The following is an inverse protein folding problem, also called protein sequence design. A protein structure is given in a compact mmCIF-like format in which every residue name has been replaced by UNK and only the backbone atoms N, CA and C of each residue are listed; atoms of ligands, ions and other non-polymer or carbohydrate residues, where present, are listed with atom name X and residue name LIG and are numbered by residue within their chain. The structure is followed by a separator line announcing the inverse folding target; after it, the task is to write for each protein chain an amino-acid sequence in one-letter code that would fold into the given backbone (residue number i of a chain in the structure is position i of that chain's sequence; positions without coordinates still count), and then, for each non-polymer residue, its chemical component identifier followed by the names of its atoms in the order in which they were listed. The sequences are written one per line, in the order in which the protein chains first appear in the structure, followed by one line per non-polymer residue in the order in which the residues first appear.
data_IF_821182953353
#
_entry.id   IF_821182953353
#
_cell.length_a   1.000
_cell.length_b   1.000
_cell.length_c   1.000
_cell.angle_alpha   90.00
_cell.angle_beta   90.00
_cell.angle_gamma   90.00
#
_symmetry.space_group_name_H-M   'P 1'
#
loop_
_entity.id
_entity.type
_entity.pdbx_description
1 polymer ?
#
# COMPACT_ATOMS: atom_id res chain seq x y z
N UNK A 1 10.48 17.23 -10.14
CA UNK A 1 11.46 16.88 -9.25
C UNK A 1 10.82 16.30 -7.63
N UNK A 2 10.53 15.00 -7.61
CA UNK A 2 10.36 14.94 -6.36
C UNK A 2 11.18 14.62 -5.13
N UNK A 3 10.75 15.38 -3.97
CA UNK A 3 11.79 15.87 -3.25
C UNK A 3 12.34 14.38 -2.87
N UNK A 4 13.47 14.62 -2.66
CA UNK A 4 14.89 13.34 -1.79
C UNK A 4 14.24 13.43 -0.53
N UNK A 5 14.23 14.18 0.15
CA UNK A 5 14.21 14.49 1.68
C UNK A 5 13.73 13.69 2.43
N UNK A 6 13.24 12.72 2.45
CA UNK A 6 12.51 11.70 3.30
C UNK A 6 13.07 10.00 3.38
N UNK A 7 14.53 9.97 2.90
CA UNK A 7 14.61 8.44 2.74
C UNK A 7 16.05 8.84 3.39
N UNK A 8 16.43 7.64 4.57
CA UNK A 8 17.65 7.86 4.97
C UNK A 8 19.12 7.30 4.19
N UNK A 9 19.98 6.94 4.18
CA UNK A 9 21.07 7.30 3.85
C UNK A 9 21.63 6.00 3.28
N UNK A 10 20.39 4.68 3.43
CA UNK A 10 19.84 3.62 2.36
C UNK A 10 18.86 3.56 1.36
N UNK A 11 18.49 4.66 1.12
CA UNK A 11 17.05 5.17 0.80
C UNK A 11 16.20 4.29 0.97
N UNK A 12 15.54 4.20 2.20
CA UNK A 12 14.30 3.40 2.51
C UNK A 12 13.67 4.65 3.15
N UNK A 13 12.41 4.79 2.65
CA UNK A 13 11.34 5.67 3.37
C UNK A 13 10.94 5.40 4.77
N UNK A 14 10.79 6.73 5.53
CA UNK A 14 10.78 6.37 6.58
C UNK A 14 9.00 5.72 6.76
N UNK A 15 8.41 6.11 5.97
CA UNK A 15 6.46 5.68 6.42
C UNK A 15 7.30 3.92 6.04
N UNK A 16 7.67 3.66 4.84
CA UNK A 16 7.82 2.15 4.18
C UNK A 16 8.36 1.27 5.95
N UNK A 17 9.54 1.94 6.37
CA UNK A 17 9.69 1.24 8.08
C UNK A 17 8.93 1.22 8.83
N UNK A 18 8.11 2.39 8.85
CA UNK A 18 6.72 2.40 9.92
C UNK A 18 5.55 1.21 9.70
N UNK A 19 5.40 1.11 8.45
CA UNK A 19 4.28 0.45 7.86
C UNK A 19 4.89 -1.37 8.36
N UNK A 20 6.15 -1.61 8.03
CA UNK A 20 6.94 -2.84 8.03
C UNK A 20 6.72 -2.90 9.84
N UNK A 21 7.24 -2.18 10.98
CA UNK A 21 7.11 -1.94 12.28
C UNK A 21 6.10 -2.28 12.69
N UNK A 22 4.83 -2.30 12.00
CA UNK A 22 2.92 -2.23 12.68
C UNK A 22 3.14 -3.81 12.20
N UNK A 23 3.32 -4.23 10.75
CA UNK A 23 3.02 -5.55 10.42
C UNK A 23 4.03 -6.55 11.26
N UNK A 24 5.18 -5.97 11.49
CA UNK A 24 6.07 -7.17 12.55
C UNK A 24 5.58 -7.27 14.23
N UNK A 25 4.95 -6.26 14.12
CA UNK A 25 3.99 -5.68 16.02
C UNK A 25 2.79 -6.80 15.55
N UNK A 26 1.88 -6.78 14.58
CA UNK A 26 0.81 -7.23 14.62
C UNK A 26 1.43 -8.87 14.84
N UNK A 27 2.50 -9.11 13.79
CA UNK A 27 2.73 -10.69 13.85
C UNK A 27 2.90 -11.74 15.23
N UNK A 28 2.56 -10.97 15.73
CA UNK A 28 3.30 -11.66 17.53
C UNK A 28 2.19 -11.11 18.66
N UNK A 29 0.52 -10.67 18.11
CA UNK A 29 -0.27 -10.56 18.76
C UNK A 29 -0.65 -12.08 18.80
N UNK A 30 -1.42 -12.48 19.98
CA UNK A 30 -2.58 -13.92 19.89
C UNK A 30 -3.55 -13.98 19.15
N UNK A 31 -4.34 -12.71 18.68
CA UNK A 31 -5.02 -12.06 18.04
C UNK A 31 -5.00 -11.53 16.66
N UNK A 32 -3.64 -11.82 15.98
CA UNK A 32 -3.27 -11.48 15.11
C UNK A 32 -3.75 -11.37 13.49
N UNK A 33 -4.37 -11.06 12.78
CA UNK A 33 -4.78 -10.62 11.48
C UNK A 33 -3.80 -10.99 10.60
N UNK A 34 -2.82 -10.78 10.63
CA UNK A 34 -1.75 -11.06 9.57
C UNK A 34 -0.50 -11.86 10.15
N UNK A 35 0.93 -12.83 9.32
CA UNK A 35 1.91 -13.13 9.57
C UNK A 35 3.01 -12.41 9.01
N UNK A 36 4.02 -11.21 9.01
CA UNK A 36 5.10 -10.72 8.61
C UNK A 36 6.10 -11.31 8.90
N UNK A 37 6.87 -12.40 8.95
CA UNK A 37 7.75 -12.40 10.07
C UNK A 37 9.19 -11.40 9.37
N UNK A 38 9.17 -11.38 7.91
CA UNK A 38 10.17 -10.82 7.38
C UNK A 38 10.39 -9.16 7.49
N UNK A 39 8.89 -8.46 7.77
CA UNK A 39 8.99 -7.17 8.19
C UNK A 39 10.16 -7.23 9.66
N UNK A 40 10.28 -8.21 10.72
CA UNK A 40 11.31 -8.03 11.16
C UNK A 40 12.80 -8.01 10.58
N UNK A 41 12.90 -8.95 9.54
CA UNK A 41 13.91 -8.98 8.84
C UNK A 41 14.68 -7.29 8.18
N UNK A 42 13.94 -6.66 7.72
CA UNK A 42 14.00 -5.20 7.23
C UNK A 42 14.13 -4.38 8.25
N UNK A 43 13.17 -4.54 9.82
CA UNK A 43 13.61 -3.88 10.36
C UNK A 43 15.29 -4.07 11.19
N UNK A 44 15.40 -4.60 11.40
CA UNK A 44 16.73 -5.34 11.94
C UNK A 44 18.10 -5.13 10.68
N UNK A 45 17.47 -4.91 9.55
CA UNK A 45 18.57 -4.44 8.46
C UNK A 45 18.82 -3.09 8.33
N UNK A 46 17.64 -2.42 8.89
CA UNK A 46 17.60 -1.18 8.80
C UNK A 46 17.86 -0.52 10.22
N UNK A 47 18.47 -1.40 10.93
CA UNK A 47 18.77 -0.67 12.15
C UNK A 47 17.84 -0.15 13.10
N UNK A 48 16.29 -0.63 12.99
CA UNK A 48 15.28 0.18 13.47
C UNK A 48 15.21 0.13 14.90
N UNK A 49 15.39 0.97 15.67
CA UNK A 49 14.72 0.65 16.85
C UNK A 49 13.69 1.36 17.32
N UNK A 50 12.84 0.37 18.65
CA UNK A 50 11.58 0.62 18.66
C UNK A 50 11.31 2.40 19.15
N UNK A 51 12.15 2.70 19.61
CA UNK A 51 12.15 4.57 20.62
C UNK A 51 12.07 5.08 19.85
N UNK A 52 12.44 5.30 18.70
CA UNK A 52 12.84 6.51 17.40
C UNK A 52 11.71 6.47 16.97
N UNK A 53 10.66 6.24 16.59
CA UNK A 53 9.34 6.70 16.08
C UNK A 53 7.75 5.84 16.59
N UNK A 54 8.10 5.98 18.38
CA UNK A 54 6.82 5.23 18.81
C UNK A 54 5.65 5.94 18.62
N UNK A 55 5.47 7.15 18.92
CA UNK A 55 4.23 7.80 18.48
C UNK A 55 3.42 7.59 17.11
N UNK A 56 4.28 7.84 16.00
CA UNK A 56 3.76 7.08 14.96
C UNK A 56 3.30 5.82 14.48
N UNK A 57 4.43 4.86 15.38
CA UNK A 57 4.01 3.48 15.12
C UNK A 57 3.04 3.20 15.64
N UNK A 58 2.42 4.03 16.86
CA UNK A 58 1.54 3.99 17.56
C UNK A 58 -0.28 4.23 17.44
N UNK A 59 -0.33 5.38 16.46
CA UNK A 59 -0.98 5.79 16.14
C UNK A 59 -1.59 5.37 14.82
N UNK A 60 -0.27 5.07 13.78
CA UNK A 60 -0.88 4.66 12.49
C UNK A 60 -0.72 2.91 12.57
N UNK A 61 -0.58 2.07 13.24
CA UNK A 61 0.16 1.04 13.62
C UNK A 61 -1.48 0.40 13.59
N UNK A 62 -2.05 0.10 14.17
CA UNK A 62 -3.17 -0.74 14.13
C UNK A 62 -4.44 -0.24 12.55
N UNK A 63 -4.16 1.05 11.85
CA UNK A 63 -4.36 0.89 10.74
C UNK A 63 -4.09 0.33 9.68
N UNK A 64 -2.66 0.35 9.41
CA UNK A 64 -1.53 -0.54 8.60
C UNK A 64 -2.07 -1.86 8.61
N UNK A 65 -1.91 -2.25 9.97
CA UNK A 65 -2.79 -3.61 10.07
C UNK A 65 -3.80 -4.05 9.26
N UNK A 66 -5.44 -3.09 9.82
CA UNK A 66 -6.44 -3.64 9.71
C UNK A 66 -6.52 -2.99 7.68
N UNK A 67 -5.51 -2.28 7.52
CA UNK A 67 -5.20 -2.07 6.02
C UNK A 67 -4.91 -3.21 5.13
N UNK A 68 -3.81 -3.44 6.02
CA UNK A 68 -2.82 -4.80 5.23
C UNK A 68 -4.41 -5.89 4.79
N UNK A 69 -4.83 -6.20 6.54
CA UNK A 69 -5.61 -7.40 6.09
C UNK A 69 -6.99 -7.60 5.16
N UNK A 70 -7.40 -6.02 5.30
CA UNK A 70 -8.75 -6.03 3.48
C UNK A 70 -7.85 -6.23 2.37
N UNK A 71 -6.73 -5.48 2.11
CA UNK A 71 -5.77 -5.66 0.90
C UNK A 71 -5.91 -7.09 0.58
N UNK A 72 -5.14 -7.91 1.67
CA UNK A 72 -4.79 -9.08 1.25
C UNK A 72 -5.72 -10.10 1.25
N UNK A 73 -6.86 -9.89 1.85
CA UNK A 73 -8.21 -10.48 1.04
C UNK A 73 -8.44 -10.47 -0.08
N UNK A 74 -8.65 -9.23 -0.43
CA UNK A 74 -9.07 -8.28 -2.01
C UNK A 74 -8.04 -9.65 -3.32
N UNK A 75 -6.88 -9.09 -3.05
CA UNK A 75 -5.57 -9.79 -3.68
C UNK A 75 -5.90 -11.33 -3.33
N UNK A 76 -6.20 -12.08 -2.61
CA UNK A 76 -6.82 -13.58 -2.38
C UNK A 76 -7.64 -13.73 -2.72
N UNK A 77 -8.74 -13.01 -2.99
CA UNK A 77 -10.42 -13.34 -3.82
C UNK A 77 -10.07 -13.21 -5.10
N UNK A 78 -8.93 -11.95 -5.79
CA UNK A 78 -8.95 -12.03 -7.22
C UNK A 78 -8.07 -13.50 -7.73
N UNK A 79 -7.57 -13.79 -7.29
CA UNK A 79 -6.76 -15.06 -7.63
C UNK A 79 -7.38 -16.52 -7.38
N UNK A 80 -8.66 -16.77 -6.47
CA UNK A 80 -9.04 -17.69 -6.35
C UNK A 80 -10.07 -17.57 -6.93
N UNK A 81 -10.68 -16.83 -7.97
CA UNK A 81 -11.52 -16.35 -9.53
C UNK A 81 -10.52 -16.45 -10.75
N UNK A 82 -9.61 -17.09 -10.23
CA UNK A 82 -8.89 -17.08 -11.96
C UNK A 82 -7.74 -16.16 -12.62
N UNK A 83 -7.64 -15.21 -11.67
CA UNK A 83 -6.89 -13.98 -11.98
C UNK A 83 -5.79 -14.38 -11.57
N UNK A 84 -4.27 -14.06 -11.97
CA UNK A 84 -2.71 -14.18 -12.43
C UNK A 84 -1.83 -13.57 -12.51
N UNK A 85 -2.58 -11.98 -12.66
CA UNK A 85 -1.71 -10.91 -12.32
C UNK A 85 -2.14 -9.74 -11.20
N UNK A 86 -0.89 -9.76 -10.40
CA UNK A 86 -1.10 -8.87 -9.42
C UNK A 86 0.28 -8.06 -9.71
N UNK A 87 -0.24 -6.63 -9.60
CA UNK A 87 0.67 -5.45 -9.22
C UNK A 87 0.61 -4.84 -7.99
N UNK A 88 2.12 -4.51 -7.74
CA UNK A 88 2.16 -4.22 -6.36
C UNK A 88 3.01 -2.74 -7.05
N UNK A 89 2.08 -1.57 -7.15
CA UNK A 89 2.93 -0.38 -7.05
C UNK A 89 3.26 0.67 -5.93
N UNK A 90 4.65 1.03 -5.92
CA UNK A 90 5.21 1.49 -4.54
C UNK A 90 5.51 0.58 -3.70
N UNK A 91 5.69 -0.98 -3.79
CA UNK A 91 6.10 -1.95 -3.15
C UNK A 91 6.82 -2.65 -2.32
N UNK A 92 7.84 -1.08 -2.20
CA UNK A 92 8.56 -0.76 -0.53
C UNK A 92 8.99 -1.61 -0.38
N UNK A 93 8.48 -1.94 1.17
CA UNK A 93 8.47 -3.34 2.10
C UNK A 93 7.67 -4.26 2.04
N UNK A 94 6.89 -4.05 1.08
CA UNK A 94 5.75 -5.26 1.18
C UNK A 94 6.55 -6.39 0.68
N UNK A 95 5.82 -8.02 1.18
CA UNK A 95 6.25 -9.11 1.99
C UNK A 95 5.43 -10.17 0.97
N UNK A 96 3.98 -10.00 0.14
CA UNK A 96 3.17 -10.38 0.19
C UNK A 96 3.25 -11.92 -1.13
N UNK A 97 4.58 -11.49 -1.79
CA UNK A 97 4.79 -12.60 -2.54
C UNK A 97 5.84 -13.32 -1.89
N UNK A 98 6.00 -13.29 -0.51
CA UNK A 98 6.76 -14.74 -0.22
C UNK A 98 5.99 -15.06 0.81
N UNK A 99 4.22 -14.25 1.62
CA UNK A 99 3.87 -14.68 2.71
C UNK A 99 2.20 -15.05 2.75
N UNK A 100 2.07 -14.45 1.19
CA UNK A 100 0.37 -15.14 0.73
C UNK A 100 0.36 -16.03 0.35
N UNK A 101 -0.56 -17.30 0.31
CA UNK A 101 -0.66 -18.25 -0.20
C UNK A 101 -1.28 -18.17 -1.78
N UNK A 102 -0.43 -17.84 -2.63
CA UNK A 102 -0.49 -17.81 -4.11
C UNK A 102 -0.80 -19.04 -4.75
N UNK A 103 -1.33 -19.37 -5.50
CA UNK A 103 -2.21 -20.26 -6.20
C UNK A 103 -0.86 -20.56 -7.63
N UNK A 104 -0.98 -21.53 -8.08
CA UNK A 104 0.10 -21.57 -8.94
C UNK A 104 -0.02 -20.90 -10.26
N UNK A 105 0.94 -20.49 -11.19
CA UNK A 105 0.79 -19.98 -12.00
C UNK A 105 0.60 -17.97 -11.75
N UNK A 106 0.11 -17.80 -10.61
CA UNK A 106 0.15 -16.18 -10.54
C UNK A 106 1.70 -15.50 -10.17
N UNK A 107 1.92 -14.60 -10.96
CA UNK A 107 3.11 -13.65 -10.83
C UNK A 107 2.66 -12.50 -10.20
N UNK A 108 3.01 -12.08 -9.50
CA UNK A 108 3.64 -11.05 -8.77
C UNK A 108 4.69 -9.75 -9.44
N UNK A 109 4.10 -8.80 -9.99
CA UNK A 109 5.19 -7.48 -10.66
C UNK A 109 5.28 -6.77 -9.21
N UNK A 110 6.30 -6.32 -8.83
CA UNK A 110 6.36 -5.08 -7.80
C UNK A 110 7.62 -3.75 -8.50
N UNK A 111 6.91 -2.70 -8.35
CA UNK A 111 7.34 -1.63 -9.00
C UNK A 111 7.78 -0.41 -7.75
N UNK A 112 8.92 -0.31 -7.93
CA UNK A 112 9.00 0.39 -6.76
C UNK A 112 10.70 1.62 -7.24
N UNK A 113 11.38 2.39 -6.56
CA UNK A 113 12.52 3.11 -7.02
C UNK A 113 13.61 2.08 -6.80
N UNK A 114 14.66 2.27 -7.55
CA UNK A 114 15.97 1.37 -7.09
C UNK A 114 16.63 1.16 -6.20
N UNK A 115 16.61 2.60 -5.31
CA UNK A 115 17.43 2.47 -4.02
C UNK A 115 16.57 1.60 -2.59
N UNK A 116 14.98 1.62 -3.06
CA UNK A 116 14.40 0.84 -2.08
C UNK A 116 14.08 -0.58 -2.10
N UNK A 117 14.17 -1.03 -3.95
CA UNK A 117 14.48 -2.09 -4.06
C UNK A 117 15.68 -2.73 -3.64
N UNK A 118 16.54 -2.19 -3.95
CA UNK A 118 17.89 -2.21 -3.53
C UNK A 118 18.07 -3.11 -1.93
N UNK A 119 17.64 -2.48 -1.53
CA UNK A 119 17.43 -2.50 0.38
C UNK A 119 16.90 -3.56 0.45
N UNK A 120 15.83 -3.99 -0.30
CA UNK A 120 14.33 -5.08 -0.11
C UNK A 120 15.18 -6.69 -0.65
N UNK A 121 16.02 -6.37 -1.68
CA UNK A 121 16.99 -7.91 -2.40
C UNK A 121 17.68 -7.84 -1.57
N UNK A 122 18.22 -7.39 -1.67
CA UNK A 122 20.08 -7.46 0.02
C UNK A 122 19.33 -7.84 1.34
N UNK A 123 18.62 -7.38 1.43
CA UNK A 123 17.54 -8.33 2.59
C UNK A 123 16.84 -9.49 2.45
N UNK A 124 16.47 -10.02 1.65
CA UNK A 124 15.67 -11.19 1.43
C UNK A 124 17.13 -12.38 0.89
N UNK A 125 17.98 -11.84 -0.20
CA UNK A 125 18.85 -12.71 -0.18
C UNK A 125 20.12 -12.84 1.25
N UNK A 126 19.78 -12.41 1.89
CA UNK A 126 20.83 -13.01 3.30
C UNK A 126 19.88 -13.83 3.79
N UNK A 127 18.44 -13.95 3.60
CA UNK A 127 17.72 -14.19 4.35
C UNK A 127 16.91 -15.86 3.88
N UNK A 128 17.87 -15.99 2.87
CA UNK A 128 17.41 -17.30 1.19
C UNK A 128 16.25 -16.87 1.25
N UNK A 129 15.37 -16.22 1.46
CA UNK A 129 13.91 -15.93 1.33
C UNK A 129 13.27 -16.42 -0.32
N UNK A 130 12.36 -17.50 -0.45
CA UNK A 130 11.85 -17.68 -1.66
C UNK A 130 10.33 -17.47 -1.72
N UNK A 131 10.42 -16.55 -2.99
CA UNK A 131 8.36 -16.44 -2.94
C UNK A 131 8.25 -17.34 -3.59
N UNK A 132 6.52 -17.36 -2.57
CA UNK A 132 5.61 -18.28 -2.88
C UNK A 132 4.66 -18.21 -4.31
N UNK A 133 5.18 -17.51 -5.17
CA UNK A 133 4.80 -17.49 -6.69
C UNK A 133 5.82 -16.88 -7.56
N UNK A 134 5.82 -17.08 -9.12
CA UNK A 134 6.23 -16.10 -9.61
C UNK A 134 6.71 -14.60 -9.56
N UNK A 135 7.58 -14.10 -8.80
CA UNK A 135 8.14 -12.55 -8.53
C UNK A 135 8.47 -12.12 -9.99
N UNK A 136 8.27 -10.59 -10.23
CA UNK A 136 9.32 -10.04 -10.83
C UNK A 136 9.08 -8.11 -10.54
N UNK A 137 10.49 -7.95 -10.12
CA UNK A 137 10.86 -6.95 -9.76
C UNK A 137 11.14 -5.61 -10.75
N UNK A 138 10.74 -4.31 -10.48
CA UNK A 138 10.85 -3.33 -11.77
C UNK A 138 11.17 -2.06 -11.45
N UNK A 139 12.76 -1.57 -11.49
CA UNK A 139 12.86 -0.24 -11.23
C UNK A 139 12.02 0.52 -11.84
N UNK A 140 10.91 1.85 -11.28
CA UNK A 140 10.03 2.33 -11.60
C UNK A 140 10.16 3.66 -10.71
N UNK A 141 9.91 5.32 -11.57
CA UNK A 141 9.32 6.08 -10.84
C UNK A 141 7.82 6.15 -11.23
N UNK A 142 7.04 6.00 -10.63
CA UNK A 142 5.19 5.86 -11.24
C UNK A 142 4.97 7.65 -11.81
N UNK A 143 5.83 8.28 -11.61
CA UNK A 143 5.58 9.68 -12.06
C UNK A 143 5.90 9.64 -13.24
N UNK A 144 6.86 9.00 -14.15
CA UNK A 144 7.40 8.88 -15.42
C UNK A 144 6.59 7.60 -16.43
N UNK A 145 7.21 6.82 -17.37
CA UNK A 145 6.41 6.11 -18.50
C UNK A 145 6.52 4.61 -17.91
N UNK A 146 5.90 4.03 -16.96
CA UNK A 146 6.64 2.18 -16.54
C UNK A 146 5.83 1.63 -16.96
N UNK A 147 4.82 1.92 -17.82
CA UNK A 147 3.90 0.68 -18.53
C UNK A 147 4.41 -0.11 -19.39
N UNK A 148 5.40 0.18 -20.43
CA UNK A 148 6.01 -0.48 -21.46
C UNK A 148 6.71 -1.45 -21.39
N UNK A 149 7.51 -0.86 -20.05
CA UNK A 149 8.51 -2.04 -19.34
C UNK A 149 8.05 -2.74 -18.91
N UNK A 150 6.69 -2.73 -18.13
CA UNK A 150 6.27 -3.51 -17.63
C UNK A 150 5.41 -5.02 -18.59
N UNK A 151 4.84 -4.34 -19.30
CA UNK A 151 4.47 -5.37 -20.56
C UNK A 151 5.40 -6.32 -20.69
N UNK A 152 7.00 -5.48 -21.27
CA UNK A 152 8.05 -6.20 -21.62
C UNK A 152 8.16 -7.05 -20.60
N UNK A 153 8.32 -6.93 -19.57
CA UNK A 153 8.56 -7.57 -18.56
C UNK A 153 7.45 -9.28 -18.01
N UNK A 154 6.60 -9.19 -18.70
CA UNK A 154 5.71 -10.10 -18.98
C UNK A 154 4.07 -9.98 -18.60
N UNK A 155 3.85 -8.32 -18.34
CA UNK A 155 2.93 -8.48 -18.07
C UNK A 155 1.59 -8.36 -19.35
N UNK A 156 0.48 -9.30 -19.23
CA UNK A 156 -0.25 -9.33 -20.22
C UNK A 156 -1.86 -8.14 -20.16
N UNK A 157 -1.80 -7.20 -20.86
CA UNK A 157 -2.59 -6.18 -20.67
C UNK A 157 -4.04 -6.94 -21.30
N UNK A 158 -4.32 -8.23 -21.43
CA UNK A 158 -5.49 -8.73 -22.53
C UNK A 158 -5.84 -9.45 -21.32
N UNK A 159 -5.12 -9.85 -19.92
CA UNK A 159 -5.90 -10.63 -18.83
C UNK A 159 -6.16 -9.96 -17.74
N UNK A 160 -6.76 -10.23 -17.23
CA UNK A 160 -7.67 -9.37 -15.63
C UNK A 160 -5.95 -9.50 -14.84
N UNK A 161 -5.59 -8.30 -14.18
CA UNK A 161 -5.01 -7.19 -13.92
C UNK A 161 -5.49 -6.94 -11.96
N UNK A 162 -4.90 -7.55 -10.88
CA UNK A 162 -5.18 -6.97 -9.85
C UNK A 162 -3.92 -5.38 -8.89
N UNK A 163 -4.52 -4.38 -9.54
CA UNK A 163 -3.81 -3.24 -9.24
C UNK A 163 -3.59 -2.81 -7.85
N UNK A 164 -2.59 -2.49 -7.05
CA UNK A 164 -2.05 -2.58 -5.55
C UNK A 164 -1.81 -1.38 -5.50
N UNK A 165 -2.32 -0.26 -4.94
CA UNK A 165 -1.42 1.07 -4.67
C UNK A 165 -1.36 1.68 -3.34
N UNK A 166 -1.10 0.39 -2.12
CA UNK A 166 -1.08 1.15 -0.99
C UNK A 166 -0.23 2.02 -0.63
N UNK A 167 -0.09 2.63 -0.10
CA UNK A 167 1.35 3.85 0.97
C UNK A 167 1.03 4.72 -0.36
N UNK A 168 0.58 5.03 -1.41
CA UNK A 168 1.00 5.95 -2.59
C UNK A 168 0.26 6.81 -2.88
N UNK A 169 -0.82 6.84 -3.07
CA UNK A 169 -1.27 7.96 -3.81
C UNK A 169 -1.68 9.24 -2.55
N UNK A 170 -1.19 8.88 -1.30
CA UNK A 170 -1.12 10.24 -0.44
C UNK A 170 0.03 11.06 -0.29
N UNK A 171 1.10 10.34 -1.47
CA UNK A 171 2.25 11.11 -1.39
C UNK A 171 2.50 11.82 -2.76
N UNK A 172 1.21 11.34 -3.98
CA UNK A 172 1.12 12.19 -5.04
C UNK A 172 0.72 13.34 -4.91
N UNK A 173 0.30 14.16 -5.76
CA UNK A 173 -0.41 15.59 -6.07
C UNK A 173 -1.93 14.56 -6.90
N UNK A 174 -2.47 15.53 -6.72
CA UNK A 174 -3.88 15.14 -7.14
C UNK A 174 -3.86 14.67 -8.60
N UNK A 175 -3.04 15.68 -9.62
CA UNK A 175 -2.65 15.29 -10.88
C UNK A 175 -1.52 13.86 -11.41
N UNK A 176 -0.90 13.94 -10.54
CA UNK A 176 -0.32 12.63 -10.68
C UNK A 176 -0.94 11.40 -10.28
N UNK A 177 -2.19 11.36 -9.18
CA UNK A 177 -3.23 10.82 -8.17
C UNK A 177 -4.17 10.49 -9.84
N UNK A 178 -4.65 11.43 -10.54
CA UNK A 178 -5.31 11.29 -11.56
C UNK A 178 -4.55 10.64 -13.07
N UNK A 179 -3.56 11.09 -13.29
CA UNK A 179 -2.47 10.34 -14.54
C UNK A 179 -2.28 8.76 -14.41
N UNK A 180 -2.35 8.52 -13.08
CA UNK A 180 -1.72 7.07 -12.20
C UNK A 180 -3.21 5.83 -12.48
N UNK A 181 -4.15 6.75 -12.07
CA UNK A 181 -5.37 6.01 -12.30
C UNK A 181 -5.88 5.82 -13.47
N UNK A 182 -6.20 6.68 -14.18
CA UNK A 182 -6.25 6.53 -15.64
C UNK A 182 -5.43 5.85 -16.54
N UNK A 183 -4.13 5.55 -15.96
CA UNK A 183 -3.07 4.72 -17.27
C UNK A 183 -3.50 3.47 -16.44
N UNK A 184 -3.85 3.26 -15.02
CA UNK A 184 -4.50 1.76 -14.66
C UNK A 184 -5.89 1.14 -15.42
N UNK A 185 -6.79 2.21 -15.70
CA UNK A 185 -8.06 2.26 -16.38
C UNK A 185 -7.75 1.47 -17.33
N UNK A 186 -6.72 1.68 -18.49
CA UNK A 186 -6.58 1.27 -19.29
C UNK A 186 -5.93 0.04 -19.71
N UNK A 187 -5.39 -0.64 -18.33
CA UNK A 187 -4.61 -1.60 -18.59
C UNK A 187 -5.62 -3.08 -17.77
N UNK A 188 -5.58 -4.02 -18.37
CA UNK A 188 -6.27 -5.33 -18.15
C UNK A 188 -7.48 -5.70 -18.64
N UNK A 189 -7.67 -6.84 -19.01
CA UNK A 189 -9.02 -7.19 -19.15
C UNK A 189 -10.38 -7.37 -18.32
N UNK A 190 -11.31 -8.26 -19.20
CA UNK A 190 -12.18 -7.90 -17.83
C UNK A 190 -11.99 -8.78 -16.71
N UNK A 191 -12.82 -8.34 -15.41
CA UNK A 191 -12.50 -8.78 -14.20
C UNK A 191 -11.00 -8.22 -13.77
N UNK A 192 -10.41 -7.03 -14.48
CA UNK A 192 -9.84 -6.08 -13.97
C UNK A 192 -9.73 -5.33 -12.31
N UNK A 193 -9.60 -5.44 -11.38
CA UNK A 193 -9.47 -4.80 -10.17
C UNK A 193 -8.50 -4.05 -9.71
N UNK A 194 -8.80 -2.72 -9.03
CA UNK A 194 -8.22 -1.71 -8.40
C UNK A 194 -8.43 -1.59 -6.76
N UNK A 195 -7.01 -1.93 -6.02
CA UNK A 195 -7.15 -1.91 -4.50
C UNK A 195 -6.55 -0.60 -4.14
N UNK A 196 -6.56 0.47 -3.49
CA UNK A 196 -6.31 1.71 -2.79
C UNK A 196 -6.54 1.79 -2.02
N UNK A 197 -5.82 2.59 -1.37
CA UNK A 197 -6.04 3.72 0.35
C UNK A 197 -6.65 5.23 -0.37
N UNK A 198 -7.37 5.64 0.40
CA UNK A 198 -6.96 7.42 0.53
C UNK A 198 -7.62 8.19 1.99
N UNK A 199 -7.48 8.70 2.32
CA UNK A 199 -7.88 9.96 3.28
C UNK A 199 -8.97 11.29 2.99
N UNK A 200 -9.73 11.44 3.22
CA UNK A 200 -10.20 12.47 3.75
C UNK A 200 -9.84 13.99 4.13
N UNK A 201 -10.39 14.98 3.34
CA UNK A 201 -8.91 16.70 3.35
C UNK A 201 -9.05 16.70 5.34
N UNK A 202 -10.13 16.19 5.98
CA UNK A 202 -9.75 16.71 7.32
C UNK A 202 -8.76 15.74 8.14
N UNK A 203 -8.58 14.72 7.50
CA UNK A 203 -7.63 13.52 8.13
C UNK A 203 -6.06 14.64 7.32
N UNK A 204 -6.29 14.88 6.30
CA UNK A 204 -4.63 14.91 5.44
C UNK A 204 -4.44 16.66 6.16
N UNK A 205 -5.34 17.71 6.71
CA UNK A 205 -4.83 19.01 6.92
C UNK A 205 -5.50 19.75 8.41
N UNK A 206 -6.77 18.82 8.74
CA UNK A 206 -7.31 20.17 10.20
C UNK A 206 -6.67 19.65 11.08
N UNK A 207 -5.62 19.86 12.48
CA UNK A 207 -5.69 21.37 12.88
C UNK A 207 -4.30 21.30 13.49
N UNK A 208 -4.25 22.83 14.07
CA UNK A 208 -2.81 22.89 14.69
C UNK A 208 -2.78 21.70 15.95
N UNK A 209 -1.37 20.98 15.75
CA UNK A 209 -1.58 19.62 16.86
C UNK A 209 -1.94 18.28 16.27
N UNK A 210 -2.44 18.57 14.87
CA UNK A 210 -2.61 17.17 14.55
C UNK A 210 -0.35 16.05 14.40
N UNK A 211 -0.14 15.89 15.64
CA UNK A 211 0.95 15.09 15.59
C UNK A 211 1.33 14.41 14.77
N UNK A 212 0.27 14.01 13.75
CA UNK A 212 0.84 12.42 12.71
C UNK A 212 1.68 13.30 11.36
N UNK A 213 0.44 14.40 10.45
CA UNK A 213 0.71 14.83 9.06
C UNK A 213 2.01 15.37 10.02
N UNK A 214 2.52 16.69 10.48
CA UNK A 214 3.65 16.95 11.16
C UNK A 214 4.94 16.28 10.95
N UNK A 215 4.08 15.24 12.22
CA UNK A 215 5.70 13.72 12.15
C UNK A 215 6.20 13.34 10.74
N UNK A 216 5.30 13.19 10.00
CA UNK A 216 5.11 12.29 9.02
C UNK A 216 5.74 13.78 7.34
N UNK A 217 5.22 14.59 7.77
CA UNK A 217 6.01 16.02 7.19
C UNK A 217 7.62 16.25 7.11
N UNK A 218 8.41 15.99 8.74
CA UNK A 218 9.09 16.49 9.42
C UNK A 218 9.98 14.90 8.89
N UNK A 219 9.74 13.96 8.65
CA UNK A 219 10.48 12.93 8.16
C UNK A 219 10.24 13.25 6.41
N UNK A 220 10.18 13.81 5.77
CA UNK A 220 10.56 14.10 4.54
C UNK A 220 9.39 13.91 3.77
N UNK A 221 8.14 13.23 4.12
CA UNK A 221 7.39 12.68 3.48
C UNK A 221 5.67 13.20 3.67
N UNK A 222 5.81 14.88 3.11
CA UNK A 222 3.81 15.05 3.94
C UNK A 222 3.29 14.28 2.54
N UNK A 223 2.18 14.32 3.25
CA UNK A 223 0.71 13.81 2.34
C UNK A 223 0.40 14.90 1.27
N UNK A 224 0.15 14.71 0.24
CA UNK A 224 0.05 15.96 -0.90
C UNK A 224 -1.49 16.26 -1.43
N UNK A 225 -2.21 14.90 -1.22
CA UNK A 225 -3.67 14.64 -1.26
C UNK A 225 -4.36 14.50 -0.58
N UNK A 226 -5.85 14.54 -1.15
CA UNK A 226 -7.11 13.92 -0.01
C UNK A 226 -8.30 13.55 -1.01
N UNK A 227 -9.10 12.60 -0.96
CA UNK A 227 -10.52 12.43 -1.47
C UNK A 227 -11.69 12.38 -0.52
N UNK A 228 -12.26 13.13 -0.79
CA UNK A 228 -13.96 13.19 0.29
C UNK A 228 -14.84 12.34 -0.87
N UNK A 229 -15.02 12.07 -1.53
CA UNK A 229 -15.56 11.19 -2.47
C UNK A 229 -14.59 10.37 -3.20
N UNK A 230 -13.93 9.31 -2.75
CA UNK A 230 -13.52 8.35 -3.30
C UNK A 230 -14.28 7.37 -4.86
N UNK A 231 -15.08 7.58 -4.42
CA UNK A 231 -16.13 6.49 -5.60
C UNK A 231 -16.49 7.11 -6.76
N UNK A 232 -16.62 8.67 -6.31
CA UNK A 232 -17.48 9.68 -7.18
C UNK A 232 -15.89 10.05 -8.03
N UNK A 233 -14.64 10.17 -7.55
CA UNK A 233 -13.42 10.12 -8.50
C UNK A 233 -13.09 8.72 -9.35
N UNK A 234 -12.75 7.45 -8.67
CA UNK A 234 -12.53 6.58 -9.41
C UNK A 234 -14.14 6.48 -10.54
N UNK A 235 -14.85 6.75 -10.09
CA UNK A 235 -15.65 6.61 -11.16
C UNK A 235 -16.15 7.74 -12.70
N UNK A 236 -14.80 8.57 -12.29
CA UNK A 236 -14.73 9.26 -13.54
C UNK A 236 -13.53 8.64 -14.72
N UNK A 237 -12.75 7.10 -14.07
CA UNK A 237 -11.93 6.67 -14.84
C UNK A 237 -12.44 5.18 -15.50
N UNK A 238 -13.73 5.04 -14.69
CA UNK A 238 -14.74 3.67 -15.25
C UNK A 238 -14.11 2.88 -14.40
N UNK A 239 -14.06 2.95 -12.73
CA UNK A 239 -14.13 1.93 -11.49
C UNK A 239 -15.16 2.21 -11.22
N UNK A 240 -16.23 1.13 -10.76
CA UNK A 240 -17.08 0.63 -9.83
C UNK A 240 -16.42 0.42 -8.59
N UNK A 241 -17.23 1.19 -7.33
CA UNK A 241 -15.78 1.17 -6.19
C UNK A 241 -17.09 0.45 -4.79
N UNK A 242 -16.00 0.12 -4.03
CA UNK A 242 -16.66 -0.78 -2.78
C UNK A 242 -15.47 0.11 -1.92
N UNK A 243 -15.91 1.26 -1.45
CA UNK A 243 -15.32 2.11 -0.19
C UNK A 243 -15.97 1.55 1.12
N UNK A 244 -14.32 1.49 1.43
CA UNK A 244 -14.71 0.93 3.11
C UNK A 244 -14.07 1.95 4.10
N UNK A 245 -14.74 2.78 5.08
CA UNK A 245 -14.11 2.97 5.90
C UNK A 245 -12.72 2.21 6.79
N UNK A 246 -12.04 2.46 7.45
CA UNK A 246 -10.80 1.53 8.12
C UNK A 246 -11.99 1.24 9.44
N UNK A 247 -12.54 2.50 10.02
CA UNK A 247 -13.66 2.18 11.37
C UNK A 247 -14.22 1.20 11.27
N UNK A 248 -14.96 0.94 10.11
CA UNK A 248 -15.71 -0.50 10.00
C UNK A 248 -15.45 -1.73 10.24
N UNK A 249 -14.18 -1.45 9.02
CA UNK A 249 -13.10 -2.14 8.88
C UNK A 249 -12.61 -2.94 9.99
N UNK A 250 -12.03 -2.34 10.99
CA UNK A 250 -11.32 -2.97 11.88
C UNK A 250 -12.30 -3.20 13.14
N UNK A 251 -13.84 -2.79 13.23
CA UNK A 251 -14.58 -3.43 14.09
C UNK A 251 -14.92 -4.47 13.24
N UNK A 252 -15.09 -4.93 12.10
CA UNK A 252 -15.47 -6.06 11.82
C UNK A 252 -14.08 -7.54 11.41
N UNK A 253 -13.46 -6.97 11.97
CA UNK A 253 -12.17 -7.78 12.27
C UNK A 253 -12.30 -8.00 13.52
N UNK A 254 -12.84 -7.47 14.47
CA UNK A 254 -12.93 -8.05 15.93
C UNK A 254 -11.89 -6.97 16.80
N UNK A 255 -11.37 -5.52 15.96
CA UNK A 255 -10.26 -4.51 16.56
C UNK A 255 -10.65 -3.87 16.96
N UNK A 256 -9.93 -2.76 18.09
CA UNK A 256 -10.58 -1.24 18.30
C UNK A 256 -10.09 -0.53 16.95
N UNK A 257 -10.87 0.71 17.29
CA UNK A 257 -11.06 1.75 16.24
C UNK A 257 -9.60 2.03 16.32
N UNK A 258 -8.65 2.65 15.02
CA UNK A 258 -7.33 2.96 14.69
C UNK A 258 -7.40 4.21 15.26
N UNK A 259 -6.07 4.87 16.20
CA UNK A 259 -6.26 5.97 16.88
C UNK A 259 -6.37 7.38 15.99
N UNK A 260 -5.80 7.08 15.05
CA UNK A 260 -5.71 8.15 13.83
C UNK A 260 -7.23 8.62 13.06
N UNK A 261 -8.11 7.94 13.43
CA UNK A 261 -9.87 7.84 13.05
C UNK A 261 -10.62 7.97 14.08
N UNK A 262 -10.08 8.24 15.65
CA UNK A 262 -10.39 7.81 16.67
C UNK A 262 -10.65 9.23 17.68
N UNK A 263 -11.44 10.12 16.73
CA UNK A 263 -12.30 11.43 17.10
C UNK A 263 -13.17 11.10 17.50
N UNK A 264 -14.06 11.77 19.31
CA UNK A 264 -15.10 11.19 19.70
C UNK A 264 -16.43 11.36 19.02
N UNK A 265 -16.40 12.32 18.35
CA UNK A 265 -17.38 12.56 17.16
C UNK A 265 -17.24 12.39 15.87
N UNK A 266 -16.65 11.38 15.73
CA UNK A 266 -17.07 10.49 14.14
C UNK A 266 -17.90 10.78 13.03
N UNK A 267 -17.02 11.95 12.84
CA UNK A 267 -17.64 12.84 11.62
C UNK A 267 -16.67 13.63 10.73
N UNK A 268 -15.28 13.72 11.25
CA UNK A 268 -14.04 14.30 10.84
C UNK A 268 -13.53 13.24 9.71
N UNK A 269 -12.45 12.63 10.88
CA UNK A 269 -11.07 11.84 10.44
C UNK A 269 -12.02 10.82 9.33
N UNK A 270 -11.06 10.48 8.16
CA UNK A 270 -11.51 8.92 7.18
C UNK A 270 -10.60 8.94 6.66
N UNK A 271 -10.35 7.51 6.83
CA UNK A 271 -9.23 6.34 5.95
C UNK A 271 -10.19 5.53 5.61
N UNK A 272 -9.66 5.46 4.18
CA UNK A 272 -10.78 4.73 3.10
C UNK A 272 -10.04 3.23 2.90
N UNK A 273 -9.97 1.89 2.39
CA UNK A 273 -9.88 0.97 1.77
C UNK A 273 -10.61 1.09 0.57
N UNK A 274 -10.37 1.10 -0.24
CA UNK A 274 -11.08 1.21 -1.63
C UNK A 274 -10.91 -0.33 -2.62
N UNK A 275 -11.88 -1.08 -3.10
CA UNK A 275 -11.68 -2.13 -4.04
C UNK A 275 -12.68 -1.81 -5.15
N UNK A 276 -12.08 -1.64 -5.69
CA UNK A 276 -12.83 -1.43 -7.86
C UNK A 276 -12.73 -2.59 -8.44
N UNK A 277 -13.44 -2.46 -9.17
CA UNK A 277 -13.56 -3.26 -10.44
C UNK A 277 -14.09 -2.54 -11.80
N UNK A 278 -13.26 -2.39 -12.90
CA UNK A 278 -13.65 -1.63 -14.09
C UNK A 278 -14.34 -1.97 -15.23
N UNK A 279 -15.55 -1.06 -15.10
CA UNK A 279 -16.74 -1.74 -16.01
C UNK A 279 -16.41 -1.89 -17.54
N UNK A 280 -15.15 -1.52 -17.79
CA UNK A 280 -14.65 -1.66 -19.61
C UNK A 280 -14.30 -3.12 -19.50
N UNK A 281 -15.16 -3.96 -20.14
CA UNK A 281 -14.68 -5.10 -20.67
C UNK A 281 -15.86 -6.18 -21.42
#
# INVERSE_FOLDING_TARGET
MVNTRGTDSRGVSATALTAAAARWAESHRKDRMLDDPLAGDFLAAAGWKTSERGPLAGVLGDMFAVRTRFLDKRLLRFVRHGGRQVVVLGAGLDTRAFRLDWPTGVTVFELDRPTLLRFKEATLAKGGRVPGCRRVVMDADLAEDWVPALVDAGLDPGEPVAWLVEGVLLYLSGEQGDRLIGALSELGGHGTVLLVEHMNRITQIEQPGCEVADQVASLGEPWLSHLDDPAGWLSRFGWESEVRDIRELAVSYGRPVPPIVDDEDLRGRMIWCVAAAHQGG
#
